data_IF_585714999944
#
_entry.id   IF_585714999944
#
_cell.length_a   1.000
_cell.length_b   1.000
_cell.length_c   1.000
_cell.angle_alpha   90.00
_cell.angle_beta   90.00
_cell.angle_gamma   90.00
#
_symmetry.space_group_name_H-M   'P 1'
#
loop_
_entity.id
_entity.type
_entity.pdbx_description
1 polymer ?
#
# COMPACT_ATOMS: atom_id res chain seq x y z
N UNK A 1 -9.37 4.48 11.28
CA UNK A 1 -8.79 4.88 10.12
C UNK A 1 -7.50 5.45 10.66
N UNK A 2 -6.38 5.44 9.97
CA UNK A 2 -4.95 6.04 9.83
C UNK A 2 -4.49 6.35 11.54
N UNK A 3 -4.88 7.25 12.34
CA UNK A 3 -4.12 7.08 13.70
C UNK A 3 -4.22 5.76 13.91
N UNK A 4 -4.94 4.97 14.40
CA UNK A 4 -4.59 3.00 15.10
C UNK A 4 -3.54 2.78 14.34
N UNK A 5 -3.15 2.92 13.00
CA UNK A 5 -1.98 2.57 11.91
C UNK A 5 -0.77 2.97 12.33
N UNK A 6 -0.91 4.19 12.62
CA UNK A 6 0.63 5.30 13.07
C UNK A 6 1.13 4.82 14.44
N UNK A 7 -0.18 4.49 15.65
CA UNK A 7 0.51 4.03 16.75
C UNK A 7 0.74 2.65 16.66
N UNK A 8 0.40 1.61 15.93
CA UNK A 8 0.75 0.27 15.71
C UNK A 8 2.18 -0.03 14.76
N UNK A 9 2.15 1.23 13.89
CA UNK A 9 3.31 0.90 12.99
C UNK A 9 4.64 1.30 14.02
N UNK A 10 4.45 2.14 14.53
CA UNK A 10 5.58 2.70 15.54
C UNK A 10 6.12 1.85 16.62
N UNK A 11 5.08 0.45 17.01
CA UNK A 11 5.22 -0.63 18.00
C UNK A 11 6.01 -1.40 16.87
N UNK A 12 6.29 -1.48 15.84
CA UNK A 12 6.83 -2.52 15.31
C UNK A 12 8.48 -2.82 15.34
N UNK A 13 9.09 -1.97 16.09
CA UNK A 13 10.52 -1.71 16.30
C UNK A 13 10.96 -1.17 14.81
N UNK A 14 10.19 -0.91 13.97
CA UNK A 14 11.24 0.27 13.04
C UNK A 14 11.46 1.52 13.01
N UNK A 15 12.39 2.08 12.00
CA UNK A 15 13.19 3.72 12.90
C UNK A 15 11.73 4.40 12.55
N UNK A 16 12.34 5.99 13.11
CA UNK A 16 11.00 6.53 12.97
C UNK A 16 10.70 7.01 11.17
N UNK A 17 11.40 6.97 10.65
CA UNK A 17 11.67 7.48 9.03
C UNK A 17 10.77 6.65 8.29
N UNK A 18 11.32 5.12 8.40
CA UNK A 18 10.65 4.18 8.25
C UNK A 18 8.96 3.67 8.36
N UNK A 19 8.42 4.12 9.76
CA UNK A 19 7.22 4.45 10.33
C UNK A 19 6.65 5.49 9.64
N UNK A 20 7.32 6.72 9.30
CA UNK A 20 6.69 8.05 8.72
C UNK A 20 6.47 7.34 7.20
N UNK A 21 7.61 7.00 6.08
CA UNK A 21 7.31 6.44 5.17
C UNK A 21 6.30 5.57 4.95
N UNK A 22 5.98 4.54 6.27
CA UNK A 22 4.85 3.75 5.54
C UNK A 22 3.48 3.98 5.66
N UNK A 23 3.72 5.09 6.53
CA UNK A 23 2.39 5.57 7.45
C UNK A 23 2.11 6.99 6.01
N UNK A 24 2.77 7.78 5.47
CA UNK A 24 2.81 8.02 4.49
C UNK A 24 2.48 7.54 2.99
N UNK A 25 2.73 6.20 2.35
CA UNK A 25 2.42 5.33 1.97
C UNK A 25 0.76 4.91 2.03
N UNK A 26 0.62 4.39 3.10
CA UNK A 26 -1.30 3.82 3.40
C UNK A 26 -2.11 5.27 3.56
N UNK A 27 -1.34 6.15 3.72
CA UNK A 27 -2.42 7.79 3.20
C UNK A 27 -2.41 7.71 1.46
N UNK A 28 -1.89 7.57 1.22
CA UNK A 28 -1.92 7.46 -0.49
C UNK A 28 -2.72 6.07 -1.07
N UNK A 29 -2.21 4.92 -0.40
CA UNK A 29 -3.18 3.98 -0.63
C UNK A 29 -5.01 4.45 -0.21
N UNK A 30 -4.98 4.90 1.23
CA UNK A 30 -6.59 5.52 1.34
C UNK A 30 -6.96 6.67 0.53
N UNK A 31 -6.76 7.04 0.25
CA UNK A 31 -6.77 8.54 -0.77
C UNK A 31 -6.94 7.62 -2.20
N UNK A 32 -6.85 7.12 -2.82
CA UNK A 32 -6.34 6.35 -4.06
C UNK A 32 -7.82 5.29 -4.24
N UNK A 33 -7.89 4.22 -2.69
CA UNK A 33 -8.87 3.51 -2.86
C UNK A 33 -10.28 3.92 -2.68
N UNK A 34 -10.23 5.12 -2.03
CA UNK A 34 -11.34 6.03 -1.32
C UNK A 34 -11.93 5.18 0.05
N UNK A 35 -10.80 4.82 0.83
CA UNK A 35 -10.78 3.97 2.02
C UNK A 35 -10.57 2.76 2.46
N UNK A 36 -8.97 2.39 2.88
CA UNK A 36 -8.72 1.05 2.65
C UNK A 36 -9.59 0.26 4.12
N UNK A 37 -10.18 0.73 4.94
CA UNK A 37 -10.61 0.09 6.27
C UNK A 37 -12.59 0.04 5.42
N UNK A 38 -12.87 0.37 4.26
CA UNK A 38 -13.95 -0.38 3.50
C UNK A 38 -13.73 -1.25 2.92
N UNK A 39 -12.62 -1.21 2.00
CA UNK A 39 -12.01 -2.50 0.92
C UNK A 39 -11.92 -3.47 1.84
N UNK A 40 -10.78 -3.36 3.01
CA UNK A 40 -10.74 -4.33 4.06
C UNK A 40 -11.79 -5.42 4.51
N UNK A 41 -12.78 -4.57 4.66
CA UNK A 41 -14.02 -4.90 5.13
C UNK A 41 -15.15 -5.76 4.10
N UNK A 42 -14.64 -5.24 3.25
CA UNK A 42 -15.55 -5.99 1.64
C UNK A 42 -14.49 -7.69 1.27
N UNK A 43 -13.24 -7.23 1.18
CA UNK A 43 -12.26 -8.45 0.94
C UNK A 43 -11.27 -8.83 1.06
N UNK A 44 -10.63 -7.94 2.47
CA UNK A 44 -9.69 -8.17 2.83
C UNK A 44 -8.36 -7.44 2.37
N UNK A 45 -8.56 -6.23 1.62
CA UNK A 45 -7.53 -5.91 0.54
C UNK A 45 -7.42 -6.87 -0.84
N UNK A 46 -7.97 -7.69 -0.92
CA UNK A 46 -7.24 -8.54 -2.00
C UNK A 46 -7.48 -8.36 -3.45
N UNK A 47 -8.28 -6.85 -3.66
CA UNK A 47 -8.49 -6.35 -4.70
C UNK A 47 -7.64 -5.44 -5.23
N UNK A 48 -7.37 -4.48 -3.83
CA UNK A 48 -6.33 -3.55 -4.20
C UNK A 48 -4.82 -4.09 -4.13
N UNK A 49 -4.66 -5.25 -3.53
CA UNK A 49 -3.24 -6.00 -3.82
C UNK A 49 -3.32 -6.77 -4.74
N UNK A 50 -4.37 -6.84 -5.80
CA UNK A 50 -4.16 -7.29 -7.14
C UNK A 50 -3.66 -6.19 -8.26
N UNK A 51 -4.42 -5.54 -8.26
CA UNK A 51 -4.07 -4.05 -8.61
C UNK A 51 -2.98 -3.37 -8.71
N UNK A 52 -2.51 -3.63 -7.39
CA UNK A 52 -0.86 -3.24 -7.05
C UNK A 52 0.58 -4.45 -7.80
N UNK A 53 -0.10 -5.13 -8.12
CA UNK A 53 0.39 -6.63 -8.91
C UNK A 53 0.97 -5.51 -10.11
N UNK A 54 2.46 -5.59 -10.34
CA UNK A 54 3.03 -5.62 -11.58
C UNK A 54 4.53 -5.72 -11.58
N UNK A 55 4.74 -6.88 -12.54
CA UNK A 55 5.91 -7.19 -12.90
C UNK A 55 6.88 -6.65 -13.72
N UNK A 56 8.36 -7.09 -13.69
CA UNK A 56 9.15 -6.83 -14.56
C UNK A 56 8.91 -6.92 -15.94
N UNK A 57 8.55 -8.06 -16.03
CA UNK A 57 8.25 -8.24 -17.31
C UNK A 57 6.80 -6.91 -18.42
N UNK A 58 5.99 -6.75 -17.35
CA UNK A 58 4.82 -5.53 -17.56
C UNK A 58 5.30 -4.28 -17.61
N UNK A 59 6.49 -4.64 -16.89
CA UNK A 59 7.40 -3.36 -17.31
C UNK A 59 8.22 -2.94 -18.87
N UNK A 60 8.96 -3.97 -18.89
CA UNK A 60 9.14 -3.94 -20.22
C UNK A 60 8.81 -4.47 -21.27
N UNK A 61 7.37 -4.64 -21.47
CA UNK A 61 6.76 -4.99 -22.19
C UNK A 61 5.81 -3.05 -22.16
N UNK A 62 5.75 -2.28 -21.40
CA UNK A 62 5.76 -1.04 -21.32
C UNK A 62 3.72 -0.83 -20.76
N UNK A 63 3.44 -1.85 -19.91
CA UNK A 63 2.00 -2.20 -19.94
C UNK A 63 1.82 -0.73 -18.95
N UNK A 64 0.60 -0.34 -18.67
CA UNK A 64 0.31 0.54 -18.24
C UNK A 64 -0.03 0.20 -16.37
N UNK A 65 0.19 1.36 -16.00
CA UNK A 65 -0.06 1.29 -14.66
C UNK A 65 -1.50 0.50 -14.25
N UNK A 66 -1.74 -0.62 -13.37
CA UNK A 66 -2.84 -1.54 -13.24
C UNK A 66 -3.64 -0.74 -12.13
N UNK A 67 -3.33 0.15 -11.26
CA UNK A 67 -3.97 0.70 -10.17
C UNK A 67 -4.07 1.96 -10.33
N UNK A 68 -5.37 2.73 -9.05
CA UNK A 68 -5.23 3.87 -8.77
C UNK A 68 -4.28 4.77 -8.51
N UNK A 69 -3.51 4.45 -7.74
CA UNK A 69 -1.95 5.14 -7.49
C UNK A 69 -1.22 5.56 -8.24
N UNK A 70 -1.20 7.13 -7.88
CA UNK A 70 0.10 7.73 -8.74
C UNK A 70 1.31 7.49 -8.61
N UNK A 71 2.12 6.82 -9.26
CA UNK A 71 3.53 6.38 -9.14
C UNK A 71 4.65 7.53 -9.95
N UNK A 72 5.61 8.55 -9.49
CA UNK A 72 6.24 9.18 -10.24
C UNK A 72 7.36 8.22 -10.08
N UNK A 73 7.57 7.84 -11.61
CA UNK A 73 8.89 7.78 -11.62
C UNK A 73 8.91 6.01 -11.31
N UNK A 74 10.02 5.34 -11.35
CA UNK A 74 9.55 3.68 -11.74
C UNK A 74 8.46 2.93 -11.24
N UNK A 75 7.39 2.97 -11.83
CA UNK A 75 6.01 1.83 -11.61
C UNK A 75 6.34 0.42 -11.05
N UNK A 76 7.71 -0.07 -11.62
CA UNK A 76 7.39 -1.52 -10.71
C UNK A 76 8.09 -1.48 -9.16
N UNK A 77 9.21 -0.61 -9.26
CA UNK A 77 9.41 -0.49 -7.38
C UNK A 77 8.44 0.18 -6.56
N UNK A 78 7.66 1.88 -7.01
CA UNK A 78 6.39 2.04 -6.85
C UNK A 78 5.55 1.30 -6.80
N UNK A 79 5.00 0.56 -7.37
CA UNK A 79 3.74 -0.37 -6.96
C UNK A 79 4.49 -1.12 -6.15
N UNK A 80 5.52 -1.81 -5.82
CA UNK A 80 6.15 -3.11 -5.26
C UNK A 80 6.15 -2.61 -3.79
N UNK A 81 6.66 -0.88 -3.55
CA UNK A 81 6.26 -0.46 -2.18
C UNK A 81 5.54 0.13 -1.64
N UNK A 82 4.24 0.37 -2.50
CA UNK A 82 3.14 0.57 -2.13
C UNK A 82 2.07 -1.15 -1.61
N UNK A 83 2.89 -1.72 -2.25
CA UNK A 83 2.21 -3.87 -1.89
C UNK A 83 2.59 -4.00 -0.69
N UNK A 84 3.80 -3.55 -0.56
CA UNK A 84 4.69 -3.86 0.83
C UNK A 84 4.02 -3.17 2.23
N UNK A 85 3.61 -1.56 1.97
CA UNK A 85 2.47 -0.92 2.62
C UNK A 85 1.05 -1.50 3.07
N UNK A 86 0.51 -1.81 2.35
CA UNK A 86 -0.62 -2.18 2.03
C UNK A 86 -0.81 -3.69 2.68
N UNK A 87 0.06 -4.28 2.67
CA UNK A 87 0.10 -5.52 3.51
C UNK A 87 0.46 -5.48 5.20
N UNK A 88 1.51 -4.50 5.32
CA UNK A 88 1.47 -4.04 6.83
C UNK A 88 0.16 -3.79 7.46
N UNK A 89 -1.00 -2.44 6.56
CA UNK A 89 -1.57 -2.32 7.16
C UNK A 89 -2.90 -3.28 6.97
N UNK A 90 -2.82 -4.32 6.41
CA UNK A 90 -3.86 -6.22 6.21
C UNK A 90 -3.25 -6.25 8.11
N UNK A 91 -1.71 -6.19 8.50
CA UNK A 91 -1.71 -7.06 9.06
C UNK A 91 -1.85 -6.30 10.48
N UNK A 92 -1.80 -4.81 10.12
CA UNK A 92 -2.60 -4.28 11.48
C UNK A 92 -4.02 -4.44 11.95
N UNK A 93 -4.63 -4.59 10.87
CA UNK A 93 -6.22 -5.04 10.50
C UNK A 93 -6.29 -6.47 11.56
N UNK A 94 -5.44 -6.91 10.76
CA UNK A 94 -5.92 -8.82 11.52
C UNK A 94 -6.02 -9.07 13.01
N UNK A 95 -4.83 -7.97 14.26
CA UNK A 95 -4.92 -8.20 15.07
C UNK A 95 -3.30 -8.57 15.23
#
# INVERSE_FOLDING_TARGET
>A
MLAGFEVWINQQGYTPKTAGSRLSDVGRLDAAFGGLDRHYDRDGLRGALASLTYSRDDQRNGMANPSPVVIDGDLYNGLATMRQSLRLYIRFRKG
#
